data_IF_822438160083
#
_entry.id   IF_822438160083
#
_cell.length_a   1.000
_cell.length_b   1.000
_cell.length_c   1.000
_cell.angle_alpha   90.00
_cell.angle_beta   90.00
_cell.angle_gamma   90.00
#
_symmetry.space_group_name_H-M   'P 1'
#
loop_
_entity.id
_entity.type
_entity.pdbx_description
1 polymer ?
#
# COMPACT_ATOMS: atom_id res chain seq x y z
N UNK A 1 28.74 -0.72 4.19
CA UNK A 1 26.95 -0.55 4.76
C UNK A 1 26.76 -0.50 3.48
N UNK A 2 25.83 -0.73 2.35
CA UNK A 2 25.06 0.31 1.70
C UNK A 2 23.77 1.03 1.83
N UNK A 3 23.67 2.37 2.05
CA UNK A 3 23.03 3.41 2.55
C UNK A 3 21.41 2.87 1.62
N UNK A 4 20.75 2.69 2.34
CA UNK A 4 19.49 1.97 1.81
C UNK A 4 18.20 3.49 1.42
N UNK A 5 19.21 4.31 1.27
CA UNK A 5 18.44 5.88 1.33
C UNK A 5 17.74 5.99 -0.14
N UNK A 6 18.06 5.05 -1.43
CA UNK A 6 17.31 4.62 -2.23
C UNK A 6 16.16 3.46 -2.44
N UNK A 7 16.21 2.93 -1.87
CA UNK A 7 16.51 1.19 -1.84
C UNK A 7 14.73 0.89 -1.67
N UNK A 8 13.63 1.43 -0.81
CA UNK A 8 12.32 1.30 -0.60
C UNK A 8 11.59 1.50 -1.46
N UNK A 9 11.48 2.06 -2.51
CA UNK A 9 10.42 2.53 -3.50
C UNK A 9 10.58 2.19 -4.93
N UNK A 10 11.24 1.13 -5.52
CA UNK A 10 11.22 0.52 -6.43
C UNK A 10 10.36 -0.29 -6.32
N UNK A 11 9.21 -0.22 -6.61
CA UNK A 11 7.87 -1.43 -6.88
C UNK A 11 7.42 -2.06 -5.78
N UNK A 12 7.17 -1.45 -4.34
CA UNK A 12 5.69 -1.89 -3.84
C UNK A 12 4.83 -2.57 -5.00
N UNK A 13 5.43 -3.19 -6.22
CA UNK A 13 3.83 -3.76 -6.86
C UNK A 13 3.04 -4.24 -5.88
N UNK A 14 1.89 -3.53 -5.23
CA UNK A 14 1.25 -4.21 -5.24
C UNK A 14 -0.16 -4.17 -6.36
N UNK A 15 0.19 -4.66 -7.76
CA UNK A 15 -0.31 -5.60 -8.20
C UNK A 15 -1.01 -6.91 -7.83
N UNK A 16 -2.09 -6.81 -7.37
CA UNK A 16 -3.09 -8.37 -7.32
C UNK A 16 -2.69 -8.62 -8.96
N UNK A 17 -1.79 -9.35 -8.92
CA UNK A 17 -1.16 -9.55 -9.93
C UNK A 17 -2.20 -10.92 -10.37
N UNK A 18 -3.32 -10.73 -11.34
CA UNK A 18 -4.70 -11.52 -12.34
C UNK A 18 -3.50 -12.17 -13.66
N UNK A 19 -2.43 -12.29 -13.70
CA UNK A 19 -1.90 -12.32 -14.77
C UNK A 19 -1.24 -13.67 -15.64
N UNK A 20 -1.54 -13.95 -16.39
CA UNK A 20 -1.50 -15.20 -16.63
C UNK A 20 0.45 -15.43 -17.25
N UNK A 21 0.98 -14.21 -17.28
CA UNK A 21 2.39 -14.37 -17.45
C UNK A 21 3.30 -13.35 -16.63
N UNK A 22 3.13 -13.95 -15.59
CA UNK A 22 3.86 -12.48 -14.39
C UNK A 22 5.50 -12.61 -14.63
N UNK A 23 5.99 -13.94 -15.31
CA UNK A 23 7.38 -13.59 -15.41
C UNK A 23 7.97 -12.66 -16.42
N UNK A 24 6.98 -12.58 -17.47
CA UNK A 24 7.59 -11.19 -18.30
C UNK A 24 7.25 -9.65 -17.50
N UNK A 25 6.49 -9.25 -16.95
CA UNK A 25 6.61 -8.27 -16.44
C UNK A 25 7.86 -8.51 -15.76
N UNK A 26 8.18 -9.35 -14.50
CA UNK A 26 9.00 -9.08 -13.80
C UNK A 26 10.38 -9.08 -14.16
N UNK A 27 10.64 -9.86 -15.87
CA UNK A 27 11.76 -9.34 -16.00
C UNK A 27 11.96 -8.03 -16.61
N UNK A 28 10.83 -6.59 -17.36
CA UNK A 28 10.46 -5.80 -17.37
C UNK A 28 11.22 -4.56 -16.77
N UNK A 29 10.58 -5.14 -15.43
CA UNK A 29 10.42 -4.41 -13.74
C UNK A 29 12.24 -4.10 -13.87
N UNK A 30 13.06 -3.20 -13.86
CA UNK A 30 14.40 -3.07 -13.09
C UNK A 30 14.70 -2.37 -11.32
N UNK A 31 15.48 -2.58 -11.19
CA UNK A 31 16.04 -2.54 -9.78
C UNK A 31 15.91 -4.06 -8.86
N UNK A 32 15.96 -3.54 -7.50
CA UNK A 32 15.63 -4.69 -6.39
C UNK A 32 14.61 -4.32 -6.17
N UNK A 33 13.73 -5.59 -6.38
CA UNK A 33 11.96 -5.93 -5.54
C UNK A 33 12.08 -6.59 -4.09
N UNK A 34 10.97 -6.18 -3.48
CA UNK A 34 10.75 -6.91 -2.44
C UNK A 34 9.09 -7.30 -2.79
N UNK A 35 8.43 -8.40 -2.46
CA UNK A 35 7.18 -8.71 -2.32
C UNK A 35 6.54 -8.39 -0.89
N UNK A 36 5.35 -7.56 -0.87
CA UNK A 36 4.36 -8.16 0.00
C UNK A 36 3.33 -8.71 -0.16
N UNK A 37 3.30 -10.13 -0.14
CA UNK A 37 2.11 -10.81 0.17
C UNK A 37 0.41 -10.47 -0.07
N UNK A 38 0.11 -10.93 -0.99
CA UNK A 38 -1.54 -10.39 -1.02
C UNK A 38 -2.56 -11.48 -1.42
N UNK A 39 -3.65 -11.12 -1.15
CA UNK A 39 -4.54 -12.31 -1.00
C UNK A 39 -4.45 -12.93 -2.57
N UNK A 40 -4.07 -12.13 -3.37
CA UNK A 40 -4.34 -12.77 -4.51
C UNK A 40 -3.23 -13.28 -5.55
N UNK A 41 -2.36 -13.30 -4.47
CA UNK A 41 -0.59 -13.65 -4.73
C UNK A 41 -0.47 -15.06 -5.24
N UNK A 42 -1.26 -15.96 -4.37
CA UNK A 42 -1.24 -17.38 -4.66
C UNK A 42 -1.77 -17.66 -5.75
N UNK A 43 -2.16 -17.10 -6.75
CA UNK A 43 -2.73 -17.77 -8.10
C UNK A 43 -1.40 -17.81 -9.13
N UNK A 44 -0.45 -16.77 -9.18
CA UNK A 44 0.57 -16.59 -9.87
C UNK A 44 2.33 -16.96 -9.23
N UNK A 45 2.25 -16.84 -7.84
CA UNK A 45 3.64 -17.02 -7.00
C UNK A 45 4.26 -18.67 -7.51
N UNK A 46 4.09 -19.41 -7.31
CA UNK A 46 4.16 -21.11 -8.10
C UNK A 46 4.67 -20.90 -9.35
N UNK A 47 4.56 -20.00 -10.12
CA UNK A 47 5.05 -19.92 -11.68
C UNK A 47 5.98 -19.26 -11.96
N UNK A 48 6.40 -18.70 -11.01
CA UNK A 48 8.14 -17.55 -11.36
C UNK A 48 9.06 -18.35 -10.10
N UNK A 49 10.36 -18.16 -10.40
CA UNK A 49 11.39 -18.16 -9.22
C UNK A 49 11.43 -17.38 -8.57
N UNK A 50 10.77 -16.82 -7.58
CA UNK A 50 10.33 -15.64 -6.53
C UNK A 50 11.82 -15.32 -5.92
N UNK A 51 12.75 -16.26 -5.72
CA UNK A 51 14.56 -15.65 -5.35
C UNK A 51 15.10 -15.11 -6.51
N UNK A 52 14.75 -15.80 -8.12
CA UNK A 52 15.28 -14.89 -8.87
C UNK A 52 15.08 -13.42 -9.00
N UNK A 53 13.62 -13.15 -8.49
CA UNK A 53 13.27 -11.61 -9.17
C UNK A 53 13.06 -10.72 -7.97
N UNK A 54 12.90 -11.70 -6.22
CA UNK A 54 12.88 -10.63 -5.06
C UNK A 54 13.62 -11.14 -4.32
N UNK A 55 14.34 -9.47 -3.87
CA UNK A 55 15.07 -9.84 -2.81
C UNK A 55 14.43 -10.33 -1.35
N UNK A 56 12.99 -10.40 -1.39
CA UNK A 56 12.64 -10.73 0.35
C UNK A 56 10.97 -10.66 -0.40
N UNK A 57 10.51 -11.83 0.00
CA UNK A 57 9.02 -12.14 -0.02
C UNK A 57 8.38 -12.50 1.69
N UNK A 58 7.63 -11.62 1.50
CA UNK A 58 6.84 -11.11 3.31
C UNK A 58 5.61 -10.90 3.32
N UNK A 59 5.01 -11.44 4.53
CA UNK A 59 3.29 -10.88 4.76
C UNK A 59 3.49 -9.87 5.41
N UNK A 60 4.51 -9.43 6.35
CA UNK A 60 4.54 -8.31 7.22
C UNK A 60 6.08 -8.07 7.25
N UNK A 61 6.07 -6.91 7.09
CA UNK A 61 7.76 -6.56 7.18
C UNK A 61 7.93 -5.11 8.37
N UNK A 62 8.67 -4.81 9.39
CA UNK A 62 9.31 -3.89 10.04
C UNK A 62 10.99 -3.52 9.07
N UNK A 63 10.83 -2.35 8.17
CA UNK A 63 12.28 -1.66 8.30
C UNK A 63 12.31 -0.53 8.13
N UNK A 64 13.58 -0.01 8.07
CA UNK A 64 13.93 1.47 7.52
C UNK A 64 14.78 1.66 6.42
N UNK A 65 14.73 3.00 5.78
CA UNK A 65 15.28 3.72 4.69
C UNK A 65 16.49 4.49 5.46
N UNK A 66 16.73 4.18 6.61
CA UNK A 66 17.76 4.99 7.37
C UNK A 66 17.17 6.41 7.99
N UNK A 67 15.88 6.96 7.81
CA UNK A 67 15.17 8.21 7.64
C UNK A 67 14.25 7.62 8.57
N UNK A 68 13.19 7.14 7.83
CA UNK A 68 11.66 6.42 7.96
C UNK A 68 11.91 5.37 8.58
N UNK A 69 11.18 4.81 9.50
CA UNK A 69 11.13 3.61 9.87
C UNK A 69 9.05 3.71 9.54
N UNK A 70 9.62 1.96 9.25
CA UNK A 70 8.68 1.47 8.25
C UNK A 70 8.01 -0.13 9.07
N UNK A 71 6.36 0.37 8.95
CA UNK A 71 5.49 -1.41 9.11
C UNK A 71 5.42 -1.60 7.71
N UNK A 72 5.15 -2.92 6.75
CA UNK A 72 4.35 -3.09 5.76
C UNK A 72 3.71 -4.21 5.70
N UNK A 73 2.75 -4.08 5.42
CA UNK A 73 1.81 -5.28 5.32
C UNK A 73 0.55 -5.12 4.17
N UNK A 74 -0.16 -6.24 3.56
CA UNK A 74 -1.16 -6.02 2.56
C UNK A 74 -2.07 -4.95 2.81
N UNK A 75 -2.96 -5.72 4.45
CA UNK A 75 -3.83 -4.98 4.87
C UNK A 75 -3.38 -3.93 5.82
N UNK A 76 -4.53 -2.99 5.60
CA UNK A 76 -4.20 -1.76 6.52
C UNK A 76 -4.23 -2.32 8.00
N UNK A 77 -3.10 -2.09 9.09
CA UNK A 77 -3.49 -2.17 10.10
C UNK A 77 -3.16 -0.69 11.31
N UNK A 78 -4.55 -0.83 11.84
CA UNK A 78 -5.12 -0.07 12.88
C UNK A 78 -4.12 0.52 14.09
N UNK A 79 -3.28 -0.79 13.99
CA UNK A 79 -2.24 -0.48 15.55
C UNK A 79 -0.93 -1.52 15.00
N UNK A 80 -0.27 -0.70 15.21
CA UNK A 80 0.82 -1.40 14.43
C UNK A 80 2.38 -0.89 15.84
N UNK A 81 3.67 -1.86 15.61
CA UNK A 81 4.96 -1.19 16.74
C UNK A 81 5.17 0.14 16.24
N UNK A 82 5.28 1.05 17.36
CA UNK A 82 5.84 1.86 17.07
C UNK A 82 5.12 3.24 16.27
N UNK A 83 3.58 2.89 16.30
CA UNK A 83 2.50 3.64 15.25
C UNK A 83 3.05 5.39 15.67
N UNK A 84 3.22 5.74 16.53
CA UNK A 84 3.57 7.56 16.45
C UNK A 84 5.04 7.94 16.20
N UNK A 85 6.11 7.24 16.06
CA UNK A 85 7.39 7.33 15.03
C UNK A 85 7.56 6.45 13.66
N UNK A 86 6.77 5.64 13.25
CA UNK A 86 7.12 5.07 12.22
C UNK A 86 5.83 4.89 11.23
N UNK A 87 6.07 4.91 10.00
CA UNK A 87 4.58 4.41 8.86
C UNK A 87 4.31 2.74 8.78
N UNK A 88 2.80 2.99 8.48
CA UNK A 88 2.33 1.82 8.41
C UNK A 88 1.96 1.97 6.87
N UNK A 89 2.83 1.06 5.77
CA UNK A 89 2.20 0.85 4.03
C UNK A 89 1.19 -0.16 4.18
N UNK A 90 0.46 -0.02 3.19
CA UNK A 90 -0.16 -1.26 3.31
C UNK A 90 -0.65 -0.98 1.92
N UNK A 91 -1.45 -1.92 0.88
CA UNK A 91 -2.81 -1.72 0.17
C UNK A 91 -3.74 -2.06 0.26
N UNK A 92 -4.35 -2.96 -0.45
CA UNK A 92 -5.76 -3.89 -0.30
C UNK A 92 -6.79 -2.81 -0.46
N UNK A 93 -6.90 -1.83 0.23
CA UNK A 93 -8.43 -1.00 0.53
C UNK A 93 -8.25 -0.25 -1.32
N UNK A 94 -7.69 -0.43 -1.96
CA UNK A 94 -7.47 0.16 -3.24
C UNK A 94 -7.97 1.91 -3.49
N UNK A 95 -8.70 2.56 -4.04
CA UNK A 95 -8.77 4.05 -3.84
C UNK A 95 -10.70 3.85 -2.58
N UNK A 96 -10.62 3.06 -2.57
CA UNK A 96 -12.43 3.14 -1.57
C UNK A 96 -12.33 4.17 -0.61
N UNK A 97 -13.29 4.98 -0.07
CA UNK A 97 -13.60 6.13 0.53
C UNK A 97 -15.07 5.93 0.65
N UNK A 98 -15.70 4.64 0.90
CA UNK A 98 -17.36 4.52 1.61
C UNK A 98 -17.38 3.66 2.15
N UNK A 99 -16.38 2.72 2.95
CA UNK A 99 -16.17 1.63 3.65
C UNK A 99 -16.09 2.66 5.01
N UNK A 100 -16.83 1.95 5.99
CA UNK A 100 -16.35 2.41 7.78
C UNK A 100 -15.25 2.59 8.33
N UNK A 101 -14.23 1.59 7.83
CA UNK A 101 -12.63 2.01 8.06
C UNK A 101 -12.52 2.87 7.85
N UNK A 102 -13.11 4.27 6.66
CA UNK A 102 -12.11 4.76 5.78
C UNK A 102 -11.78 5.90 6.26
N UNK A 103 -12.93 6.60 7.34
CA UNK A 103 -12.60 7.38 8.35
C UNK A 103 -11.81 7.66 9.73
N UNK A 104 -10.81 6.20 9.74
CA UNK A 104 -9.92 5.77 10.73
C UNK A 104 -8.52 6.05 10.12
N UNK A 105 -8.90 5.24 8.56
CA UNK A 105 -7.41 5.62 8.04
C UNK A 105 -7.13 6.80 7.36
N UNK A 106 -8.29 7.56 6.96
CA UNK A 106 -7.99 9.16 6.42
C UNK A 106 -7.25 10.04 7.44
N UNK A 107 -7.57 9.64 9.03
CA UNK A 107 -7.63 10.83 9.91
C UNK A 107 -5.86 10.57 10.45
N UNK A 108 -5.29 9.64 9.79
CA UNK A 108 -4.04 8.66 10.10
C UNK A 108 -2.93 8.90 9.38
N UNK A 109 -2.10 10.04 8.84
CA UNK A 109 -1.39 10.34 8.28
C UNK A 109 -0.29 9.66 7.76
N UNK A 110 0.24 8.82 9.15
CA UNK A 110 1.26 7.62 8.73
C UNK A 110 0.85 6.51 8.29
N UNK A 111 -0.28 6.12 7.98
CA UNK A 111 -1.29 5.13 7.29
C UNK A 111 -1.17 5.61 5.89
N UNK A 112 -0.20 4.85 5.26
CA UNK A 112 0.09 4.93 3.70
C UNK A 112 -0.41 3.88 2.56
N UNK A 113 -1.24 4.33 2.01
CA UNK A 113 -1.42 3.84 1.03
C UNK A 113 -1.01 3.51 -0.49
N UNK A 114 -0.09 2.56 -0.53
CA UNK A 114 0.69 2.24 -1.67
C UNK A 114 0.31 1.56 -3.38
N UNK A 115 -1.23 1.32 -2.95
CA UNK A 115 -1.97 1.21 -4.04
C UNK A 115 -1.81 2.08 -5.57
N UNK A 116 -1.78 1.30 -6.71
CA UNK A 116 -1.46 1.73 -7.92
C UNK A 116 -2.54 3.18 -8.36
N UNK A 117 -3.35 2.81 -7.68
CA UNK A 117 -4.61 4.03 -7.82
C UNK A 117 -4.90 5.38 -6.88
N UNK A 118 -4.30 4.87 -6.03
CA UNK A 118 -3.65 6.18 -4.94
C UNK A 118 -2.29 7.03 -5.69
N UNK A 119 -1.67 6.38 -6.02
CA UNK A 119 -0.25 6.73 -6.76
C UNK A 119 0.25 6.54 -8.21
N UNK A 120 -1.03 7.20 -8.85
CA UNK A 120 -1.02 7.61 -10.48
C UNK A 120 -0.63 6.86 -11.24
N UNK A 121 -0.60 4.79 -10.95
CA UNK A 121 -0.40 3.84 -11.78
C UNK A 121 1.20 3.65 -11.97
N UNK A 122 2.01 4.33 -11.49
CA UNK A 122 3.45 3.56 -11.32
C UNK A 122 4.59 3.95 -10.02
N UNK A 123 5.20 3.53 -9.52
CA UNK A 123 5.94 3.42 -9.08
C UNK A 123 6.84 4.92 -8.11
N UNK A 124 6.65 5.07 -7.28
CA UNK A 124 6.36 6.35 -6.58
C UNK A 124 7.59 6.39 -5.53
N UNK A 125 8.55 7.31 -5.52
CA UNK A 125 9.44 7.28 -4.02
C UNK A 125 8.63 7.74 -2.87
N UNK A 126 9.22 7.85 -1.79
CA UNK A 126 8.86 7.17 -0.08
C UNK A 126 7.94 8.97 0.02
N UNK A 127 8.36 10.05 -0.50
CA UNK A 127 8.24 10.97 -0.04
C UNK A 127 6.79 11.44 -1.01
N UNK A 128 7.17 10.98 -2.33
CA UNK A 128 5.95 11.00 -3.29
C UNK A 128 4.62 10.34 -2.60
N UNK A 129 4.78 9.49 -1.89
CA UNK A 129 4.07 8.51 -1.96
C UNK A 129 3.13 8.98 -0.69
N UNK A 130 3.79 9.77 0.31
CA UNK A 130 3.34 10.38 1.24
C UNK A 130 2.63 11.34 0.87
N UNK A 131 2.86 12.53 -0.06
CA UNK A 131 2.48 13.64 -0.67
C UNK A 131 1.14 12.73 -1.21
N UNK A 132 1.14 12.34 -2.27
CA UNK A 132 -0.15 11.39 -3.16
C UNK A 132 -0.98 11.59 -1.90
N UNK A 133 -0.91 10.32 -0.67
CA UNK A 133 -1.83 9.92 0.43
C UNK A 133 -2.30 11.20 1.09
N UNK A 134 -1.68 12.31 1.58
CA UNK A 134 -2.19 13.31 1.95
C UNK A 134 -2.66 13.98 1.03
N UNK A 135 -2.92 14.37 -0.10
CA UNK A 135 -3.68 14.84 -1.10
C UNK A 135 -4.72 13.99 -1.17
N UNK A 136 -4.90 12.92 -1.62
CA UNK A 136 -5.81 11.96 -1.87
C UNK A 136 -7.08 11.93 -0.77
N UNK A 137 -6.55 11.70 0.87
CA UNK A 137 -6.92 11.73 2.20
C UNK A 137 -7.94 13.36 2.29
N UNK A 138 -7.01 14.08 1.58
CA UNK A 138 -7.80 16.21 1.76
C UNK A 138 -9.03 15.99 0.69
N UNK A 139 -8.62 15.42 -0.42
CA UNK A 139 -9.55 15.62 -1.01
C UNK A 139 -10.86 14.74 -0.96
N UNK A 140 -11.15 13.88 -0.41
CA UNK A 140 -12.13 12.95 0.05
C UNK A 140 -12.65 13.14 1.82
N UNK A 141 -11.81 14.12 2.19
CA UNK A 141 -12.13 14.76 3.63
C UNK A 141 -13.65 15.39 3.69
N UNK A 142 -14.53 14.70 4.71
CA UNK A 142 -16.09 15.05 4.42
C UNK A 142 -16.96 13.88 3.78
N UNK A 143 -16.81 12.87 2.73
CA UNK A 143 -17.74 11.87 2.95
C UNK A 143 -18.64 11.23 4.30
N UNK A 144 -18.18 11.91 4.90
CA UNK A 144 -19.08 11.44 6.54
C UNK A 144 -20.72 12.00 6.27
N UNK A 145 -21.50 11.33 6.23
CA UNK A 145 -22.87 11.24 6.80
C UNK A 145 -24.01 12.10 5.62
N UNK A 146 -24.21 10.97 4.39
CA UNK A 146 -25.08 11.66 3.49
C UNK A 146 -25.77 10.22 3.67
N UNK A 147 -25.89 9.22 3.80
CA UNK A 147 -26.50 8.14 4.26
C UNK A 147 -27.18 7.69 5.74
N UNK A 148 -29.20 7.71 6.05
CA UNK A 148 -29.12 7.79 6.96
C UNK A 148 -29.69 8.95 7.79
N UNK A 149 -30.89 10.15 6.92
CA UNK A 149 -31.51 11.17 7.63
C UNK A 149 -32.50 10.80 6.46
N UNK A 150 -33.41 10.17 5.99
CA UNK A 150 -34.47 10.59 5.10
C UNK A 150 -35.65 9.60 5.15
N UNK A 151 -35.69 8.40 6.72
CA UNK A 151 -36.79 7.73 6.67
C UNK A 151 -37.80 7.82 7.80
N UNK A 152 -37.45 8.68 8.83
CA UNK A 152 -38.45 8.94 10.07
C UNK A 152 -39.38 10.25 9.94
N UNK A 153 -39.77 11.19 8.80
CA UNK A 153 -40.63 12.14 8.37
C UNK A 153 -42.03 11.90 7.67
N UNK A 154 -42.34 10.55 7.69
CA UNK A 154 -43.62 10.32 7.16
C UNK A 154 -44.53 9.12 8.11
N UNK A 155 -45.08 9.33 9.37
CA UNK A 155 -45.72 8.89 9.94
C UNK A 155 -46.80 10.27 10.58
#
# INVERSE_FOLDING_TARGET
MENLSNKLLTTAFEASLECSDPESILKRLKGKKWLIVGNHDGSWMDKVDLNHYFVSVDNYLETTDGVHGMTICHYPLLAWKNAGRTYMVHGHIHADTNSDYWPLIQRRERVLNAGVDVNDYRPVTFEEMVENNRKFKAAHAGQDCAHNADETAKN
#
